data_IF_235148304548
#
_entry.id   IF_235148304548
#
_cell.length_a   1.000
_cell.length_b   1.000
_cell.length_c   1.000
_cell.angle_alpha   90.00
_cell.angle_beta   90.00
_cell.angle_gamma   90.00
#
_symmetry.space_group_name_H-M   'P 1'
#
loop_
_entity.id
_entity.type
_entity.pdbx_description
1 polymer ?
#
# COMPACT_ATOMS: atom_id res chain seq x y z
N UNK A 1 -1.13 -10.86 13.87
CA UNK A 1 -2.58 -10.02 13.74
C UNK A 1 -3.58 -10.38 13.35
N UNK A 2 -4.68 -9.16 14.18
CA UNK A 2 -6.21 -9.82 13.98
C UNK A 2 -6.58 -9.62 12.42
N UNK A 3 -7.00 -10.69 11.79
CA UNK A 3 -7.37 -10.10 10.76
C UNK A 3 -8.34 -9.29 9.71
N UNK A 4 -9.33 -8.72 11.10
CA UNK A 4 -10.34 -7.59 11.00
C UNK A 4 -9.69 -5.99 11.34
N UNK A 5 -7.87 -6.18 11.43
CA UNK A 5 -7.45 -4.89 11.52
C UNK A 5 -7.20 -4.38 9.93
N UNK A 6 -7.56 -3.25 9.85
CA UNK A 6 -7.13 -2.52 8.51
C UNK A 6 -5.71 -1.79 8.63
N UNK A 7 -5.31 -1.85 7.49
CA UNK A 7 -3.65 -1.76 7.06
C UNK A 7 -3.75 -1.05 6.18
N UNK A 8 -3.41 0.37 5.88
CA UNK A 8 -3.17 1.52 4.93
C UNK A 8 -1.56 1.72 4.96
N UNK A 9 -1.64 1.31 3.51
CA UNK A 9 -0.12 1.59 3.56
C UNK A 9 0.09 2.93 2.85
N UNK A 10 0.93 3.78 2.55
CA UNK A 10 1.14 4.75 2.24
C UNK A 10 2.39 5.32 1.65
N UNK A 11 2.49 5.27 0.25
CA UNK A 11 3.46 6.21 -0.06
C UNK A 11 4.25 7.55 0.23
N UNK A 12 5.43 7.45 0.17
CA UNK A 12 6.18 8.93 0.83
C UNK A 12 5.98 9.61 0.00
N UNK A 13 5.57 10.87 -0.25
CA UNK A 13 5.98 11.94 -1.53
C UNK A 13 7.25 12.82 -0.38
N UNK A 14 8.18 12.77 -1.33
CA UNK A 14 9.22 13.93 -1.12
C UNK A 14 8.90 15.18 -0.39
N UNK A 15 9.47 15.96 0.62
CA UNK A 15 8.77 17.13 0.97
C UNK A 15 9.51 17.50 1.77
N UNK A 16 9.65 18.57 1.79
CA UNK A 16 10.57 20.02 2.98
C UNK A 16 12.63 19.22 2.66
N UNK A 17 12.71 19.09 4.06
CA UNK A 17 13.74 18.56 4.49
C UNK A 17 13.93 16.98 4.18
N UNK A 18 13.43 15.77 3.36
CA UNK A 18 13.59 15.07 2.90
C UNK A 18 13.21 14.48 1.13
N UNK A 19 13.49 15.59 0.88
CA UNK A 19 12.99 15.46 -0.83
C UNK A 19 14.37 14.35 -1.66
N UNK A 20 15.15 13.75 -1.01
CA UNK A 20 16.30 12.86 -1.61
C UNK A 20 15.42 11.84 -1.24
N UNK A 21 14.12 11.68 -0.45
CA UNK A 21 13.48 10.05 -0.67
C UNK A 21 13.03 9.97 -1.77
N UNK A 22 13.07 8.79 -2.51
CA UNK A 22 12.67 8.72 -4.02
C UNK A 22 10.89 8.00 -3.20
N UNK A 23 10.19 8.30 -3.82
CA UNK A 23 9.05 7.98 -4.40
C UNK A 23 8.57 6.54 -4.95
N UNK A 24 8.40 5.74 -3.96
CA UNK A 24 7.94 4.38 -4.96
C UNK A 24 7.09 4.44 -5.60
N UNK A 25 7.57 3.52 -6.94
CA UNK A 25 6.64 3.08 -7.91
C UNK A 25 5.20 2.39 -7.65
N UNK A 26 4.61 2.52 -8.56
CA UNK A 26 3.26 2.07 -8.54
C UNK A 26 3.32 0.27 -8.79
N UNK A 27 4.08 -0.13 -9.00
CA UNK A 27 4.30 -1.90 -8.97
C UNK A 27 5.11 -2.08 -7.60
N UNK A 28 6.21 -1.44 -7.10
CA UNK A 28 6.49 -1.45 -5.93
C UNK A 28 5.46 -1.27 -4.90
N UNK A 29 4.52 -0.24 -4.81
CA UNK A 29 3.45 0.15 -3.71
C UNK A 29 2.15 -1.66 -4.17
N UNK A 30 2.13 -1.82 -5.21
CA UNK A 30 1.29 -3.48 -5.45
C UNK A 30 1.53 -4.25 -5.01
N UNK A 31 3.06 -4.53 -5.28
CA UNK A 31 3.67 -5.58 -4.71
C UNK A 31 3.49 -5.78 -3.16
N UNK A 32 4.09 -4.74 -2.58
CA UNK A 32 3.63 -4.43 -1.04
C UNK A 32 2.39 -4.80 -0.54
N UNK A 33 1.37 -4.22 -1.21
CA UNK A 33 -0.13 -4.46 -1.33
C UNK A 33 -0.49 -6.10 -1.50
N UNK A 34 0.05 -6.74 -2.49
CA UNK A 34 -0.39 -8.10 -2.46
C UNK A 34 0.35 -9.17 -1.43
N UNK A 35 1.33 -9.10 -0.85
CA UNK A 35 1.98 -9.29 0.00
C UNK A 35 1.04 -9.33 1.43
N UNK A 36 0.60 -7.83 1.64
CA UNK A 36 0.03 -7.93 2.90
C UNK A 36 -1.27 -8.17 3.12
N UNK A 37 -2.49 -8.10 1.43
CA UNK A 37 -3.07 -8.86 1.41
C UNK A 37 -3.08 -10.42 1.51
N UNK A 38 -2.22 -11.20 0.85
CA UNK A 38 -1.40 -12.81 1.46
C UNK A 38 -1.41 -13.19 2.89
N UNK A 39 -1.59 -12.06 3.93
CA UNK A 39 -1.07 -13.00 5.49
C UNK A 39 -2.25 -13.02 5.79
N UNK A 40 -3.91 -13.24 5.23
CA UNK A 40 -4.93 -12.92 5.93
C UNK A 40 -5.26 -12.12 6.55
N UNK A 41 -4.98 -10.66 5.78
CA UNK A 41 -5.53 -9.41 6.34
C UNK A 41 -7.13 -9.68 5.47
N UNK A 42 -8.05 -9.23 6.24
CA UNK A 42 -9.10 -8.76 5.10
C UNK A 42 -9.29 -7.10 4.46
N UNK A 43 -8.51 -6.17 5.24
CA UNK A 43 -9.10 -5.21 4.88
C UNK A 43 -7.27 -4.35 4.46
N UNK A 44 -6.66 -4.04 3.38
CA UNK A 44 -5.53 -3.87 2.75
C UNK A 44 -5.97 -2.62 2.26
N UNK A 45 -5.20 -0.89 1.88
CA UNK A 45 -5.47 -0.29 1.00
C UNK A 45 -4.11 0.27 1.13
N UNK A 46 -3.91 0.41 -0.28
CA UNK A 46 -2.58 1.14 -0.31
C UNK A 46 -2.43 2.22 -1.31
N UNK A 47 -2.07 3.54 -0.87
CA UNK A 47 -1.75 4.91 -1.93
C UNK A 47 -1.12 4.65 -2.91
N UNK A 48 -0.80 5.15 -3.92
CA UNK A 48 0.09 5.01 -5.19
C UNK A 48 -0.27 6.09 -5.57
N UNK A 49 1.04 6.37 -6.53
CA UNK A 49 0.88 7.90 -7.40
C UNK A 49 -0.20 7.99 -8.32
N UNK A 50 -0.89 6.68 -8.90
CA UNK A 50 -1.85 6.63 -9.36
C UNK A 50 -3.07 6.82 -9.09
N UNK A 51 -3.39 6.62 -7.37
CA UNK A 51 -4.59 6.47 -6.31
C UNK A 51 -4.28 5.82 -5.66
N UNK A 52 -5.30 5.08 -5.22
CA UNK A 52 -5.13 3.86 -4.07
C UNK A 52 -5.88 2.36 -4.95
N UNK A 53 -5.18 1.32 -4.03
CA UNK A 53 -5.06 0.35 -4.70
C UNK A 53 -6.41 -0.51 -3.25
N UNK A 54 -7.52 -0.89 -3.65
CA UNK A 54 -8.05 -1.52 -2.10
C UNK A 54 -8.52 -2.78 -1.93
N UNK A 55 -9.24 -3.93 -1.21
CA UNK A 55 -9.33 -4.91 -1.35
C UNK A 55 -10.10 -5.11 -2.09
N UNK A 56 -11.01 -4.61 -3.05
CA UNK A 56 -11.83 -4.37 -4.42
C UNK A 56 -11.06 -5.42 -5.77
N UNK A 57 -9.78 -5.16 -5.60
CA UNK A 57 -8.84 -5.47 -6.77
C UNK A 57 -8.31 -6.68 -6.41
N UNK A 58 -8.76 -7.68 -5.37
CA UNK A 58 -7.96 -8.87 -4.60
C UNK A 58 -8.91 -9.48 -5.66
N UNK A 59 -8.28 -10.69 -6.31
CA UNK A 59 -9.00 -11.62 -6.61
C UNK A 59 -9.33 -12.77 -5.43
N UNK A 60 -10.44 -12.81 -5.28
CA UNK A 60 -10.94 -14.15 -3.97
C UNK A 60 -10.34 -15.18 -4.34
#
# INVERSE_FOLDING_TARGET
IDENVQVCVLDYRPAFRRSYIQRPEYEEMVNVWRILSGTGLKTVICQTAKGHVGPELCPK
#
